data_IF_921763367734
#
_entry.id   IF_921763367734
#
_cell.length_a   1.000
_cell.length_b   1.000
_cell.length_c   1.000
_cell.angle_alpha   90.00
_cell.angle_beta   90.00
_cell.angle_gamma   90.00
#
_symmetry.space_group_name_H-M   'P 1'
#
loop_
_entity.id
_entity.type
_entity.pdbx_description
1 polymer ?
#
# COMPACT_ATOMS: atom_id res chain seq x y z
N UNK A 1 -46.92 45.08 14.34
CA UNK A 1 -48.18 43.93 14.02
C UNK A 1 -48.23 43.72 12.69
N UNK A 2 -47.36 42.86 12.12
CA UNK A 2 -47.39 41.94 11.00
C UNK A 2 -47.17 40.62 10.53
N UNK A 3 -48.02 39.56 11.22
CA UNK A 3 -46.94 37.98 10.81
C UNK A 3 -47.07 37.83 9.37
N UNK A 4 -45.92 37.36 8.96
CA UNK A 4 -45.40 37.21 7.71
C UNK A 4 -45.51 35.30 7.98
N UNK A 5 -46.09 34.73 7.03
CA UNK A 5 -46.30 33.18 7.06
C UNK A 5 -45.13 32.85 5.95
N UNK A 6 -44.23 31.81 6.43
CA UNK A 6 -43.24 31.11 5.85
C UNK A 6 -44.08 30.00 4.90
N UNK A 7 -44.04 29.67 3.58
CA UNK A 7 -44.60 28.74 2.86
C UNK A 7 -43.39 27.23 2.91
N UNK A 8 -43.47 26.80 3.08
CA UNK A 8 -42.99 25.20 3.42
C UNK A 8 -43.08 24.28 1.79
N UNK A 9 -41.92 25.02 1.17
CA UNK A 9 -41.80 23.90 0.18
C UNK A 9 -41.49 22.26 0.14
N UNK A 10 -41.85 21.65 0.21
CA UNK A 10 -42.20 20.24 -0.30
C UNK A 10 -41.75 19.81 -1.36
N UNK A 11 -40.08 19.44 -1.09
CA UNK A 11 -39.43 18.90 -2.27
C UNK A 11 -39.62 17.44 -2.53
N UNK A 12 -40.53 17.28 -3.33
CA UNK A 12 -40.32 15.91 -3.75
C UNK A 12 -39.48 14.98 -4.42
N UNK A 13 -39.30 13.97 -2.86
CA UNK A 13 -38.25 12.54 -3.91
C UNK A 13 -38.68 12.02 -4.69
N UNK A 14 -38.52 12.06 -5.93
CA UNK A 14 -38.42 10.96 -7.34
C UNK A 14 -37.61 9.36 -7.16
N UNK A 15 -37.68 8.69 -6.26
CA UNK A 15 -37.36 7.47 -6.39
C UNK A 15 -37.46 6.80 -7.83
N UNK A 16 -36.40 6.48 -8.59
CA UNK A 16 -36.06 6.07 -10.25
C UNK A 16 -35.63 4.94 -9.80
N UNK A 17 -36.40 3.81 -9.33
CA UNK A 17 -36.26 2.42 -8.67
C UNK A 17 -35.83 2.02 -10.71
N UNK A 18 -34.49 2.37 -11.21
CA UNK A 18 -33.59 1.21 -12.18
C UNK A 18 -33.64 0.42 -11.83
N UNK A 19 -33.59 -0.80 -12.04
CA UNK A 19 -33.58 -2.03 -12.20
C UNK A 19 -32.31 -2.44 -13.22
N UNK A 20 -31.31 -2.35 -12.64
CA UNK A 20 -30.05 -3.11 -14.07
C UNK A 20 -28.93 -3.55 -13.08
N UNK A 21 -28.71 -4.95 -13.07
CA UNK A 21 -27.59 -5.51 -13.33
C UNK A 21 -26.67 -5.22 -12.12
N UNK A 22 -26.52 -6.53 -11.33
CA UNK A 22 -25.54 -6.66 -10.15
C UNK A 22 -24.70 -6.34 -10.94
N UNK A 23 -23.42 -5.51 -10.71
CA UNK A 23 -22.12 -6.04 -11.16
C UNK A 23 -21.11 -7.19 -10.52
N UNK A 24 -21.39 -8.32 -11.11
CA UNK A 24 -20.37 -9.67 -11.34
C UNK A 24 -18.85 -8.78 -10.71
N UNK A 25 -18.48 -9.11 -9.38
CA UNK A 25 -17.18 -9.01 -8.99
C UNK A 25 -15.81 -9.66 -10.04
N UNK A 26 -15.98 -9.15 -11.49
CA UNK A 26 -15.08 -9.69 -12.41
C UNK A 26 -13.94 -9.08 -12.54
N UNK A 27 -12.84 -9.76 -12.15
CA UNK A 27 -11.61 -8.86 -12.61
C UNK A 27 -11.19 -7.72 -13.35
N UNK A 28 -11.29 -7.01 -12.41
CA UNK A 28 -10.69 -5.67 -12.54
C UNK A 28 -8.98 -5.70 -13.13
N UNK A 29 -8.05 -5.80 -14.18
CA UNK A 29 -7.03 -6.72 -14.64
C UNK A 29 -6.26 -5.27 -13.67
N UNK A 30 -4.92 -5.93 -13.11
CA UNK A 30 -4.33 -4.63 -11.91
C UNK A 30 -4.04 -3.66 -12.92
N UNK A 31 -4.32 -2.61 -12.99
CA UNK A 31 -4.48 -1.35 -14.00
C UNK A 31 -2.42 -1.18 -13.99
N UNK A 32 -2.05 -1.40 -14.79
CA UNK A 32 -0.45 -0.17 -15.29
C UNK A 32 -0.67 1.00 -14.80
N UNK A 33 -0.01 0.87 -13.62
CA UNK A 33 0.24 1.96 -12.83
C UNK A 33 1.39 3.02 -13.06
N UNK A 34 1.31 3.61 -13.84
CA UNK A 34 1.94 4.43 -14.66
C UNK A 34 3.47 4.46 -14.27
N UNK A 35 4.25 3.53 -14.90
CA UNK A 35 5.64 3.28 -14.73
C UNK A 35 6.06 4.27 -15.44
N UNK A 36 6.93 5.62 -15.03
CA UNK A 36 7.23 6.39 -16.31
C UNK A 36 8.51 5.38 -16.85
N UNK A 37 8.80 5.62 -17.70
CA UNK A 37 9.83 5.04 -18.57
C UNK A 37 11.28 4.89 -18.07
N UNK A 38 11.84 3.50 -17.67
CA UNK A 38 12.56 3.36 -16.97
C UNK A 38 13.20 3.34 -15.73
N UNK A 39 11.39 2.86 -15.15
CA UNK A 39 10.95 2.93 -13.40
C UNK A 39 11.26 1.08 -13.47
N UNK A 40 12.06 0.85 -12.63
CA UNK A 40 11.81 -1.10 -12.57
C UNK A 40 10.72 -1.24 -12.18
N UNK A 41 9.97 -2.45 -11.99
CA UNK A 41 9.10 -3.17 -11.78
C UNK A 41 9.24 -3.68 -10.17
N UNK A 42 9.19 -2.44 -9.53
CA UNK A 42 9.36 -2.88 -8.01
C UNK A 42 8.45 -4.21 -7.26
N UNK A 43 7.17 -3.94 -7.71
CA UNK A 43 6.58 -5.05 -6.60
C UNK A 43 6.80 -6.42 -7.26
N UNK A 44 7.11 -6.62 -8.66
CA UNK A 44 7.45 -7.47 -9.27
C UNK A 44 9.33 -8.24 -8.52
N UNK A 45 10.05 -7.47 -8.56
CA UNK A 45 10.95 -7.92 -7.81
C UNK A 45 10.79 -7.83 -6.32
N UNK A 46 10.07 -7.01 -5.36
CA UNK A 46 9.48 -7.49 -4.18
C UNK A 46 9.08 -8.51 -3.77
N UNK A 47 7.91 -9.15 -4.78
CA UNK A 47 7.16 -10.22 -4.71
C UNK A 47 8.13 -11.59 -4.75
N UNK A 48 9.53 -11.63 -5.40
CA UNK A 48 10.36 -12.39 -6.37
C UNK A 48 11.58 -12.48 -4.62
N UNK A 49 11.50 -11.66 -3.82
CA UNK A 49 12.47 -11.52 -2.70
C UNK A 49 11.83 -12.76 -1.59
N UNK A 50 12.97 -13.45 -1.42
CA UNK A 50 12.96 -15.02 -0.55
C UNK A 50 12.82 -14.45 0.59
N UNK A 51 11.19 -14.72 1.18
CA UNK A 51 10.86 -14.34 2.38
C UNK A 51 9.82 -13.17 2.50
N UNK A 52 9.62 -12.59 1.23
CA UNK A 52 8.26 -11.84 1.29
C UNK A 52 7.17 -12.30 0.89
N UNK A 53 6.17 -12.30 1.70
CA UNK A 53 5.23 -13.06 2.04
C UNK A 53 3.50 -12.55 0.88
N UNK A 54 3.97 -11.23 0.62
CA UNK A 54 3.35 -10.59 0.09
C UNK A 54 3.46 -9.03 -0.17
N UNK A 55 2.59 -8.35 -1.44
CA UNK A 55 2.79 -7.28 -2.12
C UNK A 55 1.17 -6.81 -2.65
N UNK A 56 1.25 -5.83 -1.90
CA UNK A 56 0.13 -4.87 -2.13
C UNK A 56 -0.05 -3.76 -2.89
N UNK A 57 -0.50 -2.99 -3.24
CA UNK A 57 -0.34 -1.71 -4.07
C UNK A 57 -1.52 -0.75 -3.84
N UNK A 58 -1.11 0.34 -3.21
CA UNK A 58 -2.75 1.60 -3.11
C UNK A 58 -2.51 3.31 -3.91
N UNK A 59 -3.25 3.47 -4.02
CA UNK A 59 -3.63 5.00 -4.03
C UNK A 59 -4.28 5.89 -2.86
N UNK A 60 -3.84 6.07 -2.14
CA UNK A 60 -4.26 7.30 -1.03
C UNK A 60 -5.26 7.84 -1.72
N UNK A 61 -6.80 8.44 -1.03
CA UNK A 61 -7.25 9.58 -0.84
C UNK A 61 -6.87 11.11 -1.37
N UNK A 62 -5.55 11.00 -0.45
CA UNK A 62 -4.17 12.12 -0.46
C UNK A 62 -3.81 12.19 -1.99
N UNK A 63 -3.25 11.52 -2.82
CA UNK A 63 -2.81 11.12 -4.20
C UNK A 63 -1.30 10.57 -3.93
N UNK A 64 -0.92 9.94 -2.99
CA UNK A 64 0.00 9.08 -2.20
C UNK A 64 -0.08 7.73 -3.04
N UNK A 65 0.91 7.40 -3.87
CA UNK A 65 1.28 6.15 -4.54
C UNK A 65 1.79 5.15 -3.15
N UNK A 66 1.37 4.01 -3.06
CA UNK A 66 1.61 3.22 -1.75
C UNK A 66 2.15 2.05 -2.18
N UNK A 67 3.06 1.41 -1.63
CA UNK A 67 3.24 -0.35 -1.91
C UNK A 67 3.79 -0.74 -0.55
N UNK A 68 2.44 -1.99 -0.09
CA UNK A 68 2.79 -2.61 0.91
C UNK A 68 3.42 -3.39 0.69
N UNK A 69 4.54 -3.74 1.60
CA UNK A 69 5.32 -5.16 1.46
C UNK A 69 5.42 -6.09 2.59
N UNK A 70 4.90 -7.16 2.87
CA UNK A 70 5.12 -8.12 4.36
C UNK A 70 7.01 -9.09 3.89
N UNK A 71 7.27 -8.94 4.60
CA UNK A 71 8.33 -9.87 5.10
C UNK A 71 8.10 -10.68 6.12
N UNK A 72 8.59 -12.25 5.80
CA UNK A 72 8.77 -13.09 7.56
C UNK A 72 10.24 -12.41 8.45
N UNK A 73 10.65 -11.06 8.53
CA UNK A 73 12.24 -11.38 9.10
C UNK A 73 12.40 -10.15 8.60
N UNK A 74 13.47 -9.37 9.46
CA UNK A 74 14.74 -8.35 9.20
C UNK A 74 15.44 -8.75 8.45
N UNK A 75 15.81 -10.57 8.24
CA UNK A 75 16.58 -11.30 6.81
C UNK A 75 16.15 -10.71 5.42
N UNK A 76 14.86 -11.07 5.51
CA UNK A 76 13.94 -10.72 4.33
C UNK A 76 14.04 -9.28 3.54
N UNK A 77 13.77 -8.95 4.80
CA UNK A 77 13.99 -7.10 4.37
C UNK A 77 15.41 -7.00 3.63
N UNK A 78 16.54 -7.18 4.37
CA UNK A 78 17.63 -7.34 3.81
C UNK A 78 18.20 -7.59 2.46
N UNK A 79 17.27 -9.02 2.39
CA UNK A 79 17.71 -9.35 1.17
C UNK A 79 16.95 -8.54 -0.22
N UNK A 80 15.75 -8.11 0.14
CA UNK A 80 15.51 -7.01 -1.06
C UNK A 80 16.35 -5.92 -0.56
N UNK A 81 16.26 -4.92 0.19
CA UNK A 81 17.40 -4.05 0.33
C UNK A 81 18.97 -4.14 -0.44
N UNK A 82 19.50 -5.31 -0.66
CA UNK A 82 20.38 -5.89 -0.92
C UNK A 82 20.31 -6.46 -2.57
N UNK A 83 18.95 -6.75 -2.67
CA UNK A 83 18.91 -7.02 -4.33
C UNK A 83 19.23 -5.98 -5.46
N UNK A 84 20.06 -6.60 -6.56
CA UNK A 84 20.18 -5.64 -7.98
C UNK A 84 19.05 -4.65 -8.43
N UNK A 85 17.92 -5.12 -8.06
CA UNK A 85 16.97 -4.07 -8.39
C UNK A 85 16.84 -3.13 -7.24
N UNK A 86 16.90 -3.32 -6.21
CA UNK A 86 16.65 -2.02 -5.28
C UNK A 86 17.86 -1.07 -5.33
N UNK A 87 19.12 -2.16 -5.26
CA UNK A 87 20.57 -1.08 -5.66
C UNK A 87 20.74 -0.67 -6.73
N UNK A 88 20.49 -1.06 -7.74
CA UNK A 88 20.18 -0.22 -9.36
C UNK A 88 19.25 1.21 -9.02
N UNK A 89 18.09 0.65 -8.18
CA UNK A 89 16.88 1.93 -8.44
C UNK A 89 17.73 3.41 -7.35
N UNK A 90 18.61 2.42 -6.35
CA UNK A 90 19.33 3.72 -5.67
C UNK A 90 20.26 4.56 -5.91
N UNK A 91 20.44 3.97 -6.79
CA UNK A 91 21.98 4.72 -7.46
C UNK A 91 21.12 5.55 -8.42
N UNK A 92 20.64 5.07 -9.31
CA UNK A 92 20.13 6.02 -10.36
C UNK A 92 18.55 7.02 -10.19
N UNK A 93 18.38 6.79 -8.85
CA UNK A 93 17.35 7.97 -8.08
C UNK A 93 18.15 8.53 -6.92
N UNK A 94 18.97 8.27 -6.13
CA UNK A 94 19.22 8.27 -5.04
C UNK A 94 20.71 8.18 -4.84
N UNK A 95 21.67 8.80 -5.76
CA UNK A 95 23.26 8.70 -6.08
C UNK A 95 23.57 9.73 -4.23
N UNK A 96 24.73 8.65 -4.08
CA UNK A 96 25.66 9.44 -2.93
C UNK A 96 25.00 9.27 -1.40
N UNK A 97 23.91 8.47 -1.33
CA UNK A 97 23.56 7.78 -0.41
C UNK A 97 24.55 6.81 0.28
N UNK A 98 24.44 6.85 1.92
CA UNK A 98 25.43 5.34 2.35
C UNK A 98 24.46 3.99 2.56
N UNK A 99 24.58 3.00 2.06
CA UNK A 99 23.32 2.11 2.13
C UNK A 99 24.35 0.67 2.62
N UNK A 100 25.40 1.21 3.48
CA UNK A 100 26.29 0.26 3.98
C UNK A 100 25.64 -0.76 5.19
N UNK A 101 24.81 -0.23 6.23
CA UNK A 101 24.14 -0.69 7.43
C UNK A 101 23.20 -0.51 7.57
N UNK A 102 22.03 -0.95 6.58
CA UNK A 102 20.20 -0.54 6.64
C UNK A 102 20.15 -1.39 7.88
N UNK A 103 18.81 -0.68 8.48
CA UNK A 103 18.15 -1.56 9.59
C UNK A 103 18.84 -1.75 10.84
N UNK A 104 19.31 -1.01 11.24
CA UNK A 104 20.31 -1.25 12.41
C UNK A 104 19.52 -0.82 13.55
N UNK A 105 18.76 -0.30 13.62
CA UNK A 105 17.70 0.15 14.90
C UNK A 105 16.44 -1.08 14.80
N UNK A 106 16.24 -2.01 13.52
CA UNK A 106 15.67 -3.11 13.62
C UNK A 106 15.98 -4.47 14.59
N UNK A 107 15.31 -4.53 15.34
CA UNK A 107 16.02 -5.80 16.33
C UNK A 107 15.97 -7.25 15.49
N UNK A 108 16.98 -8.10 15.37
CA UNK A 108 16.98 -9.39 14.85
C UNK A 108 15.82 -10.06 14.84
N UNK A 109 15.25 -10.39 16.20
CA UNK A 109 14.73 -11.50 16.46
C UNK A 109 13.10 -10.54 16.54
N UNK A 110 12.63 -9.85 15.47
CA UNK A 110 11.63 -9.18 16.00
C UNK A 110 10.42 -10.09 14.78
N UNK A 111 10.23 -10.91 14.44
CA UNK A 111 9.27 -11.46 13.74
C UNK A 111 8.75 -10.83 12.17
N UNK A 112 7.96 -10.53 12.10
CA UNK A 112 7.30 -10.63 10.40
C UNK A 112 7.60 -8.91 10.88
N UNK A 113 8.16 -8.26 9.29
CA UNK A 113 8.03 -6.57 9.24
C UNK A 113 6.78 -6.10 7.82
N UNK A 114 6.11 -5.21 8.27
CA UNK A 114 5.78 -4.54 7.08
C UNK A 114 6.62 -3.74 6.61
N UNK A 115 7.04 -3.19 5.69
CA UNK A 115 7.40 -2.43 5.13
C UNK A 115 6.00 -1.07 3.60
N UNK A 116 6.20 0.00 4.36
CA UNK A 116 5.30 0.70 3.46
C UNK A 116 5.99 1.93 2.96
N UNK A 117 6.01 1.57 1.78
CA UNK A 117 6.75 2.77 0.49
C UNK A 117 5.37 3.79 0.12
N UNK A 118 5.85 5.09 0.28
CA UNK A 118 4.54 5.39 0.19
C UNK A 118 5.42 6.86 -0.59
N UNK A 119 4.83 7.34 -1.82
CA UNK A 119 5.67 8.54 -2.79
C UNK A 119 4.39 9.36 -3.16
N UNK A 120 4.40 10.73 -3.14
CA UNK A 120 3.88 11.87 -4.13
C UNK A 120 4.71 12.22 -4.77
N UNK A 121 3.92 12.08 -6.56
CA UNK A 121 4.85 12.69 -7.10
C UNK A 121 4.61 14.48 -7.70
N UNK A 122 5.02 14.92 -8.13
CA UNK A 122 5.20 16.70 -8.00
C UNK A 122 5.28 16.77 -9.59
N UNK A 123 5.16 18.27 -10.34
CA UNK A 123 4.87 18.39 -11.58
C UNK A 123 6.58 18.24 -12.20
N UNK A 124 7.75 18.71 -11.37
CA UNK A 124 8.80 19.12 -10.93
C UNK A 124 9.58 18.57 -9.53
N UNK A 125 10.63 18.09 -9.91
CA UNK A 125 11.76 17.32 -8.88
C UNK A 125 11.76 18.78 -7.65
N UNK A 126 11.23 18.23 -6.55
CA UNK A 126 11.54 18.92 -5.14
C UNK A 126 12.49 19.16 -4.28
N UNK A 127 13.21 18.05 -4.63
CA UNK A 127 14.44 17.40 -3.96
C UNK A 127 16.13 17.85 -4.63
N UNK A 128 16.95 18.12 -4.23
CA UNK A 128 18.14 18.18 -4.99
C UNK A 128 18.70 16.64 -5.26
N UNK A 129 18.50 15.94 -4.22
CA UNK A 129 19.22 14.28 -3.76
C UNK A 129 18.70 13.63 -4.59
N UNK A 130 17.59 14.00 -5.71
CA UNK A 130 16.83 13.11 -6.79
C UNK A 130 16.25 13.80 -7.63
N UNK A 131 16.35 12.98 -9.00
CA UNK A 131 15.67 13.71 -10.16
C UNK A 131 14.05 13.09 -10.23
N UNK A 132 13.63 12.49 -9.34
CA UNK A 132 12.68 12.14 -9.07
C UNK A 132 11.13 13.26 -9.61
N UNK A 133 10.12 13.74 -9.99
CA UNK A 133 9.59 14.50 -9.94
C UNK A 133 8.57 14.32 -9.15
N UNK A 134 8.66 14.25 -7.50
CA UNK A 134 8.32 14.02 -6.38
C UNK A 134 8.08 15.13 -5.46
N UNK A 135 7.07 15.06 -4.70
CA UNK A 135 7.24 16.36 -3.24
C UNK A 135 7.37 15.43 -2.05
N UNK A 136 7.41 14.11 -1.65
CA UNK A 136 7.53 12.73 -0.85
C UNK A 136 7.20 11.94 -1.31
N UNK A 137 8.63 11.34 -0.25
CA UNK A 137 8.76 10.05 -0.52
C UNK A 137 9.13 9.62 1.15
N UNK A 138 8.41 8.41 1.60
CA UNK A 138 8.87 7.72 2.80
C UNK A 138 8.74 6.40 2.67
N UNK A 139 9.90 5.47 3.36
CA UNK A 139 10.08 4.05 3.87
C UNK A 139 9.55 4.14 5.29
N UNK A 140 8.37 2.84 5.43
CA UNK A 140 8.40 2.90 7.26
C UNK A 140 8.45 1.60 7.08
N UNK A 141 8.63 0.77 8.28
CA UNK A 141 8.72 0.10 8.98
C UNK A 141 7.68 -0.22 10.36
N UNK A 142 7.27 -1.37 10.61
CA UNK A 142 5.78 -2.06 11.15
C UNK A 142 5.94 -3.37 11.54
N UNK A 143 5.46 -3.28 12.87
CA UNK A 143 5.13 -4.67 12.80
C UNK A 143 3.41 -5.16 13.75
N UNK A 144 3.57 -5.96 12.93
CA UNK A 144 1.80 -6.56 13.41
C UNK A 144 1.74 -6.74 14.98
N UNK A 145 0.89 -6.41 15.79
CA UNK A 145 0.75 -6.53 16.93
C UNK A 145 -0.81 -7.81 16.98
N UNK A 146 -0.74 -8.86 18.51
CA UNK A 146 -1.50 -9.28 18.62
C UNK A 146 -3.08 -8.91 18.61
N UNK A 147 -4.01 -10.15 18.02
CA UNK A 147 -5.55 -9.80 18.05
C UNK A 147 -5.83 -9.30 16.56
N UNK A 148 -6.74 -9.25 16.35
CA UNK A 148 -7.82 -8.64 15.26
C UNK A 148 -8.97 -9.58 15.15
N UNK A 149 -9.67 -9.43 14.07
CA UNK A 149 -10.78 -9.80 13.47
C UNK A 149 -10.40 -9.77 11.71
N UNK A 150 -10.92 -11.21 11.32
CA UNK A 150 -11.14 -11.16 9.52
C UNK A 150 -12.73 -12.04 9.19
N UNK A 151 -12.89 -11.59 8.40
CA UNK A 151 -14.31 -12.24 7.44
C UNK A 151 -14.44 -12.45 5.98
N UNK A 152 -14.65 -13.92 5.52
CA UNK A 152 -14.23 -13.64 4.47
C UNK A 152 -12.96 -13.05 3.84
N UNK A 153 -11.24 -13.14 4.43
CA UNK A 153 -10.21 -12.88 4.13
C UNK A 153 -9.42 -11.61 4.88
N UNK A 154 -8.39 -11.56 4.67
CA UNK A 154 -7.68 -10.17 5.04
C UNK A 154 -7.15 -9.54 3.82
N UNK A 155 -6.33 -8.26 4.65
CA UNK A 155 -5.59 -7.36 3.35
C UNK A 155 -4.07 -7.60 4.00
N UNK A 156 -3.59 -8.35 4.80
CA UNK A 156 -2.75 -9.20 4.46
C UNK A 156 -2.31 -10.14 4.48
N UNK A 157 -1.49 -10.98 3.74
CA UNK A 157 -1.18 -12.58 2.77
C UNK A 157 -1.36 -13.28 3.74
N UNK A 158 -1.94 -14.25 3.59
CA UNK A 158 -2.15 -16.01 4.07
C UNK A 158 -1.49 -16.55 4.99
N UNK A 159 0.30 -16.00 4.12
CA UNK A 159 1.43 -16.82 5.19
C UNK A 159 1.58 -15.17 6.28
N UNK A 160 1.03 -14.34 6.26
CA UNK A 160 1.59 -13.55 7.69
C UNK A 160 0.67 -14.43 9.12
N UNK A 161 1.85 -14.73 10.10
CA UNK A 161 0.62 -15.05 10.87
C UNK A 161 0.94 -13.97 12.12
N UNK A 162 -0.40 -13.73 12.70
CA UNK A 162 -0.91 -12.72 13.96
C UNK A 162 -1.11 -13.54 14.41
N UNK A 163 -0.42 -13.42 16.02
CA UNK A 163 -0.71 -14.12 17.08
C UNK A 163 -2.48 -13.67 17.36
N UNK A 164 -3.23 -14.23 17.73
CA UNK A 164 -4.14 -14.23 18.36
C UNK A 164 -5.86 -13.52 17.47
N UNK A 165 -5.25 -13.56 16.23
CA UNK A 165 -6.37 -13.51 14.95
C UNK A 165 -7.49 -14.05 14.99
N UNK A 166 -8.83 -13.57 15.18
CA UNK A 166 -10.15 -14.47 15.35
C UNK A 166 -10.51 -14.29 13.63
N UNK A 167 -10.59 -15.34 12.82
CA UNK A 167 -11.07 -15.61 11.78
C UNK A 167 -12.69 -15.96 11.94
N UNK A 168 -13.58 -15.42 11.60
CA UNK A 168 -14.98 -15.46 11.48
C UNK A 168 -15.70 -16.07 10.26
N UNK A 169 -14.51 -16.77 9.44
CA UNK A 169 -15.53 -16.82 8.18
C UNK A 169 -15.88 -18.38 8.29
N UNK A 170 -17.26 -18.36 7.42
CA UNK A 170 -18.11 -19.31 8.01
C UNK A 170 -17.31 -20.78 7.27
N UNK A 171 -16.75 -21.75 7.93
CA UNK A 171 -16.33 -22.50 7.19
C UNK A 171 -17.53 -23.82 6.53
N UNK A 172 -17.21 -23.57 5.23
CA UNK A 172 -17.84 -24.27 4.30
C UNK A 172 -18.63 -25.55 5.28
N UNK A 173 -19.91 -26.12 4.66
CA UNK A 173 -20.13 -27.92 5.11
C UNK A 173 -20.04 -28.20 4.09
#
# INVERSE_FOLDING_TARGET
MKTGVLPVIILGIIVWVGLRGTPTAGDQPAGKQGQGKGFPDLVAALKATPGCLGVETAKTGSGKQVIFAWFEDKKAVLKWYHSDTHRRVMKQFFPGRDYRKPLQEVPEDGGPILAIASITFAEKPRFKETPLPISQISIELYRPVSGGISLGGRFAPEGLKVPKLRDYTPKGK
#
